data_IF_987766430789
#
_entry.id   IF_987766430789
#
_cell.length_a   1.000
_cell.length_b   1.000
_cell.length_c   1.000
_cell.angle_alpha   90.00
_cell.angle_beta   90.00
_cell.angle_gamma   90.00
#
_symmetry.space_group_name_H-M   'P 1'
#
loop_
_entity.id
_entity.type
_entity.pdbx_description
1 polymer ?
#
# COMPACT_ATOMS: atom_id res chain seq x y z
N UNK A 1 -40.41 32.47 35.44
CA UNK A 1 -39.78 32.26 34.50
C UNK A 1 -38.84 30.55 34.28
N UNK A 2 -38.90 29.80 35.32
CA UNK A 2 -38.31 28.67 35.41
C UNK A 2 -39.10 27.70 34.57
N UNK A 3 -40.26 27.55 34.34
CA UNK A 3 -41.34 26.63 33.21
C UNK A 3 -41.08 26.90 32.08
N UNK A 4 -40.43 27.86 31.02
CA UNK A 4 -39.91 27.82 29.59
C UNK A 4 -38.92 27.22 29.22
N UNK A 5 -37.88 27.03 30.33
CA UNK A 5 -36.82 26.51 29.54
C UNK A 5 -36.88 24.53 29.52
N UNK A 6 -37.62 23.92 30.30
CA UNK A 6 -37.59 22.50 30.13
C UNK A 6 -38.25 22.32 28.29
N UNK A 7 -38.86 22.53 27.94
CA UNK A 7 -39.69 22.20 26.93
C UNK A 7 -38.61 22.26 25.41
N UNK A 8 -38.06 23.36 25.73
CA UNK A 8 -37.13 24.03 24.69
C UNK A 8 -35.67 23.10 25.00
N UNK A 9 -35.18 22.00 25.86
CA UNK A 9 -34.34 21.95 26.38
C UNK A 9 -33.03 20.89 25.13
N UNK A 10 -34.20 19.91 24.10
CA UNK A 10 -33.76 19.62 23.35
C UNK A 10 -33.29 20.76 21.94
N UNK A 11 -34.23 21.80 21.68
CA UNK A 11 -33.35 22.48 20.92
C UNK A 11 -32.33 23.33 21.23
N UNK A 12 -32.39 23.98 22.46
CA UNK A 12 -31.41 24.71 23.16
C UNK A 12 -29.94 23.35 23.10
N UNK A 13 -29.98 22.12 23.45
CA UNK A 13 -28.83 21.36 23.37
C UNK A 13 -28.50 21.29 21.83
N UNK A 14 -29.31 20.87 20.85
CA UNK A 14 -29.13 20.70 19.72
C UNK A 14 -28.09 21.94 18.88
N UNK A 15 -28.91 23.32 19.77
CA UNK A 15 -27.84 24.39 18.96
C UNK A 15 -26.82 24.66 19.85
N UNK A 16 -26.34 23.94 21.18
CA UNK A 16 -25.15 24.55 21.49
C UNK A 16 -24.16 23.24 21.36
N UNK A 17 -24.14 22.14 20.40
CA UNK A 17 -23.67 21.20 19.65
C UNK A 17 -22.87 22.14 18.39
N UNK A 18 -24.26 22.24 17.76
CA UNK A 18 -24.06 22.63 16.44
C UNK A 18 -22.89 24.06 16.55
N UNK A 19 -22.71 24.99 17.83
CA UNK A 19 -22.02 25.78 17.82
C UNK A 19 -20.95 25.43 18.55
N UNK A 20 -20.48 24.37 18.95
CA UNK A 20 -19.84 23.97 19.37
C UNK A 20 -18.69 23.12 18.44
N UNK A 21 -19.33 22.23 17.49
CA UNK A 21 -18.73 21.78 16.03
C UNK A 21 -18.01 23.09 14.61
N UNK A 22 -18.83 23.75 15.06
CA UNK A 22 -18.23 25.15 14.12
C UNK A 22 -16.98 25.88 15.15
N UNK A 23 -17.18 26.07 16.06
CA UNK A 23 -15.80 26.77 16.84
C UNK A 23 -14.73 26.28 16.55
N UNK A 24 -14.98 24.50 16.94
CA UNK A 24 -13.97 23.54 16.78
C UNK A 24 -12.88 23.45 15.42
N UNK A 25 -14.29 23.77 14.23
CA UNK A 25 -13.31 24.01 12.55
C UNK A 25 -12.80 25.29 12.67
N UNK A 26 -13.25 26.51 12.91
CA UNK A 26 -12.43 27.61 12.60
C UNK A 26 -11.29 27.92 13.56
N UNK A 27 -10.93 27.37 14.85
CA UNK A 27 -10.12 26.95 16.01
C UNK A 27 -8.75 26.28 15.44
N UNK A 28 -9.34 25.15 14.46
CA UNK A 28 -8.28 24.11 14.14
C UNK A 28 -7.77 25.28 12.83
N UNK A 29 -8.56 25.69 12.14
CA UNK A 29 -8.37 26.78 10.93
C UNK A 29 -7.58 27.47 11.05
N UNK A 30 -7.58 28.35 12.00
CA UNK A 30 -7.25 29.76 12.43
C UNK A 30 -5.70 29.39 13.09
N UNK A 31 -5.30 28.09 14.25
CA UNK A 31 -4.18 27.80 14.79
C UNK A 31 -3.06 27.18 13.35
N UNK A 32 -3.91 26.77 12.33
CA UNK A 32 -3.36 25.79 10.88
C UNK A 32 -2.57 27.33 10.42
N UNK A 33 -3.31 28.40 10.46
CA UNK A 33 -3.07 29.55 9.43
C UNK A 33 -1.71 30.79 10.53
N UNK A 34 -2.04 30.63 12.03
CA UNK A 34 -1.10 31.37 13.08
C UNK A 34 0.33 30.74 13.32
N UNK A 35 0.50 29.66 12.58
CA UNK A 35 2.06 29.37 12.04
C UNK A 35 3.03 29.22 10.88
N UNK A 36 2.45 30.40 10.12
CA UNK A 36 3.09 31.56 9.11
C UNK A 36 3.36 32.97 9.68
N UNK A 37 4.00 32.99 10.14
CA UNK A 37 4.84 34.16 10.67
C UNK A 37 6.43 34.84 11.00
N UNK A 38 7.05 35.03 9.55
CA UNK A 38 8.34 34.70 9.39
C UNK A 38 9.21 35.88 10.76
N UNK A 39 10.74 35.24 10.87
CA UNK A 39 11.36 36.02 11.76
C UNK A 39 12.28 37.25 11.02
N UNK A 40 11.35 37.98 11.96
CA UNK A 40 11.87 39.92 11.98
C UNK A 40 13.19 39.74 12.62
N UNK A 41 13.73 39.98 11.92
CA UNK A 41 15.86 40.73 11.95
C UNK A 41 15.69 41.15 13.73
N UNK A 42 16.57 40.74 14.22
CA UNK A 42 17.03 41.26 15.48
C UNK A 42 19.03 40.88 14.91
N UNK A 43 19.53 41.93 14.68
CA UNK A 43 20.88 41.55 14.45
C UNK A 43 21.37 41.29 16.59
N UNK A 44 22.02 40.26 15.79
CA UNK A 44 23.18 40.26 17.27
C UNK A 44 23.82 38.79 16.01
N UNK A 45 25.51 39.43 16.77
CA UNK A 45 26.93 38.74 16.18
C UNK A 45 26.91 37.56 15.86
N UNK A 46 28.01 37.34 14.32
CA UNK A 46 27.97 36.13 13.99
C UNK A 46 28.55 34.73 14.73
N UNK A 47 28.14 34.05 15.34
CA UNK A 47 28.63 32.58 15.72
C UNK A 47 28.42 31.90 14.49
N UNK A 48 28.79 31.69 13.27
CA UNK A 48 28.81 30.77 12.47
C UNK A 48 28.66 29.27 12.60
N UNK A 49 27.78 28.72 13.00
CA UNK A 49 27.28 27.27 12.89
C UNK A 49 26.19 27.38 11.46
N UNK A 50 27.56 26.61 10.35
CA UNK A 50 26.80 26.07 9.33
C UNK A 50 25.77 24.97 9.88
N UNK A 51 24.19 25.55 9.81
CA UNK A 51 23.43 24.05 9.73
C UNK A 51 23.71 23.59 8.36
N UNK A 52 24.21 22.57 8.16
CA UNK A 52 23.85 21.41 7.28
C UNK A 52 22.55 20.72 6.71
N UNK A 53 21.82 21.52 6.18
CA UNK A 53 20.75 21.35 5.67
C UNK A 53 21.01 20.30 4.75
N UNK A 54 20.63 18.87 5.27
CA UNK A 54 20.50 17.71 4.51
C UNK A 54 20.05 18.48 3.53
N UNK A 55 20.20 17.51 2.02
CA UNK A 55 19.48 17.42 0.76
C UNK A 55 18.19 16.93 1.41
N UNK A 56 16.70 17.17 1.46
CA UNK A 56 15.72 15.83 1.39
C UNK A 56 15.96 15.14 0.02
N UNK A 57 16.21 14.05 0.24
CA UNK A 57 16.62 12.95 -1.08
C UNK A 57 15.16 12.94 -1.79
N UNK A 58 15.15 13.07 -2.83
CA UNK A 58 13.65 12.74 -3.38
C UNK A 58 13.67 11.44 -3.71
N UNK A 59 12.13 11.11 -3.13
CA UNK A 59 12.22 9.53 -3.35
C UNK A 59 11.54 9.26 -4.84
N UNK A 60 12.45 8.17 -5.04
CA UNK A 60 12.60 7.29 -6.11
C UNK A 60 11.07 6.89 -6.61
N UNK A 61 11.18 6.36 -8.15
CA UNK A 61 9.61 6.18 -8.58
C UNK A 61 9.55 4.66 -8.32
N UNK A 62 10.42 3.58 -7.74
CA UNK A 62 10.02 2.46 -6.99
C UNK A 62 9.68 2.65 -6.17
N UNK A 63 10.70 3.42 -4.85
CA UNK A 63 9.93 3.76 -3.49
C UNK A 63 8.44 4.19 -3.75
N UNK A 64 8.04 5.22 -3.94
CA UNK A 64 6.65 5.81 -4.43
C UNK A 64 5.82 5.05 -5.08
N UNK A 65 6.53 3.66 -5.67
CA UNK A 65 5.32 2.50 -6.09
C UNK A 65 5.49 1.83 -5.14
N UNK A 66 6.55 1.29 -4.43
CA UNK A 66 6.26 0.08 -3.22
C UNK A 66 5.45 0.91 -1.99
N UNK A 67 5.84 1.94 -1.63
CA UNK A 67 4.47 3.13 -0.43
C UNK A 67 3.29 2.46 -1.09
N UNK A 68 2.54 3.00 -2.67
CA UNK A 68 1.90 3.55 -3.42
C UNK A 68 1.02 1.52 -2.84
N UNK A 69 2.02 0.55 -3.32
CA UNK A 69 1.04 -0.69 -3.17
C UNK A 69 0.89 -0.87 -1.81
N UNK A 70 2.17 -1.07 -1.15
CA UNK A 70 1.94 -1.31 0.65
C UNK A 70 0.90 -0.77 0.70
N UNK A 71 0.79 0.67 0.93
CA UNK A 71 -0.84 1.39 1.87
C UNK A 71 -1.70 0.68 1.08
N UNK A 72 -2.33 0.43 0.33
CA UNK A 72 -3.17 -0.22 -0.26
C UNK A 72 -3.80 -1.88 0.49
N UNK A 73 -2.73 -2.60 1.76
CA UNK A 73 -2.67 -3.44 2.69
C UNK A 73 -3.53 -3.31 3.55
N UNK A 74 -4.35 -3.27 4.09
CA UNK A 74 -5.25 -3.62 5.38
C UNK A 74 -4.43 -3.30 6.81
N UNK A 75 -2.87 -4.01 6.62
CA UNK A 75 -2.45 -3.62 8.22
C UNK A 75 -1.15 -3.11 7.20
N UNK A 76 -0.74 -2.59 6.71
CA UNK A 76 0.50 -1.93 6.20
C UNK A 76 1.47 -2.19 6.25
N UNK A 77 1.83 -1.27 7.81
CA UNK A 77 2.98 -1.73 8.78
C UNK A 77 2.77 -2.64 9.84
N UNK A 78 1.94 -3.85 9.91
CA UNK A 78 2.04 -4.88 10.46
C UNK A 78 2.32 -6.31 9.65
N UNK A 79 3.09 -7.06 10.32
CA UNK A 79 3.42 -8.66 9.74
C UNK A 79 2.58 -9.64 10.28
N UNK A 80 2.51 -10.57 9.71
CA UNK A 80 1.94 -11.68 9.95
C UNK A 80 3.34 -12.90 10.52
N UNK A 81 2.52 -13.68 10.90
CA UNK A 81 3.36 -14.86 11.38
C UNK A 81 4.37 -15.42 10.64
N UNK A 82 5.52 -15.71 10.85
CA UNK A 82 6.75 -16.26 9.86
C UNK A 82 6.14 -17.54 9.63
N UNK A 83 5.26 -18.93 9.83
CA UNK A 83 4.39 -19.29 9.35
C UNK A 83 3.40 -19.13 8.51
N UNK A 84 2.75 -18.01 8.33
CA UNK A 84 1.87 -17.86 7.56
C UNK A 84 2.98 -16.95 6.37
N UNK A 85 3.84 -16.24 6.42
CA UNK A 85 4.59 -16.01 5.83
C UNK A 85 5.77 -16.78 4.91
N UNK A 86 6.05 -17.95 5.64
CA UNK A 86 6.64 -18.74 4.45
C UNK A 86 5.40 -19.86 3.84
N UNK A 87 4.29 -20.03 4.33
CA UNK A 87 3.21 -20.58 3.54
C UNK A 87 3.03 -19.48 2.34
N UNK A 88 3.00 -18.36 2.06
CA UNK A 88 2.80 -17.56 1.45
C UNK A 88 4.22 -17.45 0.28
N UNK A 89 5.42 -17.78 0.62
CA UNK A 89 6.53 -17.74 0.12
C UNK A 89 6.52 -19.28 -0.87
N UNK A 90 6.29 -20.44 -0.22
CA UNK A 90 5.91 -21.24 -0.78
C UNK A 90 5.18 -21.67 -2.15
N UNK A 91 3.86 -20.48 -2.46
CA UNK A 91 2.98 -20.73 -3.07
C UNK A 91 3.12 -19.62 -4.39
N UNK A 92 3.96 -18.73 -3.36
CA UNK A 92 4.40 -17.90 -4.69
C UNK A 92 5.74 -19.01 -5.67
N UNK A 93 6.81 -19.19 -4.82
CA UNK A 93 7.98 -20.60 -5.32
C UNK A 93 7.30 -21.50 -6.22
N UNK A 94 6.29 -22.14 -6.09
CA UNK A 94 5.79 -23.32 -6.96
C UNK A 94 4.82 -22.46 -8.14
N UNK A 95 4.28 -21.23 -8.13
CA UNK A 95 2.88 -20.44 -8.59
C UNK A 95 4.24 -19.92 -9.90
N UNK A 96 5.36 -19.31 -9.47
CA UNK A 96 6.74 -18.90 -10.77
C UNK A 96 7.26 -19.57 -11.14
N UNK A 97 7.30 -21.12 -10.56
CA UNK A 97 8.02 -22.13 -11.09
C UNK A 97 7.12 -22.81 -12.05
N UNK A 98 5.55 -23.14 -11.79
CA UNK A 98 4.44 -23.38 -12.95
C UNK A 98 4.93 -22.72 -14.07
N UNK A 99 4.78 -21.13 -13.67
CA UNK A 99 4.85 -20.01 -14.59
C UNK A 99 6.22 -20.13 -16.05
N UNK A 100 7.00 -20.34 -15.23
CA UNK A 100 8.48 -20.82 -15.89
C UNK A 100 8.77 -21.59 -16.50
N UNK A 101 7.69 -22.87 -16.49
CA UNK A 101 7.55 -24.01 -17.02
C UNK A 101 6.78 -23.56 -19.04
N UNK A 102 5.75 -22.80 -18.49
CA UNK A 102 5.13 -22.79 -19.14
C UNK A 102 5.50 -21.76 -20.98
N UNK A 103 5.05 -23.06 -21.86
CA UNK A 103 6.26 -22.09 -23.35
C UNK A 103 5.30 -21.47 -24.07
N UNK A 104 4.32 -21.12 -23.45
CA UNK A 104 3.53 -19.43 -23.85
C UNK A 104 3.00 -19.19 -22.81
N UNK A 105 2.18 -17.48 -23.02
CA UNK A 105 1.15 -17.21 -21.78
C UNK A 105 0.27 -18.03 -21.79
N UNK A 106 -0.48 -18.34 -23.08
CA UNK A 106 -1.76 -18.96 -23.47
C UNK A 106 -1.71 -20.26 -22.49
N UNK A 107 -0.60 -21.10 -22.11
CA UNK A 107 -0.69 -22.19 -21.22
C UNK A 107 -0.55 -22.06 -20.22
N UNK A 108 -0.58 -20.66 -19.05
CA UNK A 108 -0.33 -20.50 -17.89
C UNK A 108 -1.62 -20.23 -17.56
N UNK A 109 -2.14 -21.33 -16.42
CA UNK A 109 -4.00 -20.80 -15.84
C UNK A 109 -3.58 -21.09 -14.74
N UNK A 110 -4.84 -20.42 -13.96
CA UNK A 110 -4.63 -20.98 -12.38
C UNK A 110 -5.30 -21.94 -11.58
N UNK A 111 -4.57 -22.85 -11.66
CA UNK A 111 -5.09 -23.86 -10.78
C UNK A 111 -4.93 -24.17 -9.19
N UNK A 112 -5.29 -25.29 -8.71
CA UNK A 112 -5.01 -25.80 -7.05
C UNK A 112 -3.63 -26.04 -6.80
N UNK A 113 -2.95 -26.60 -7.89
CA UNK A 113 -1.74 -26.87 -7.70
C UNK A 113 -0.92 -25.85 -7.36
N UNK A 114 -0.83 -24.50 -8.55
CA UNK A 114 -0.45 -24.01 -8.69
C UNK A 114 -0.89 -22.37 -8.11
N UNK A 115 -1.39 -22.65 -7.01
CA UNK A 115 -2.11 -22.16 -6.00
C UNK A 115 -2.70 -20.73 -6.38
N UNK A 116 -3.26 -20.77 -8.09
CA UNK A 116 -3.71 -19.46 -8.76
C UNK A 116 -5.06 -19.45 -8.65
N UNK A 117 -5.84 -20.81 -8.12
CA UNK A 117 -7.04 -20.64 -8.93
C UNK A 117 -8.34 -20.15 -8.43
N UNK A 118 -7.45 -18.95 -7.24
CA UNK A 118 -8.89 -17.76 -6.84
C UNK A 118 -8.32 -16.30 -7.24
N UNK A 119 -7.30 -16.79 -8.62
CA UNK A 119 -6.71 -15.28 -8.95
C UNK A 119 -7.49 -15.36 -10.63
N UNK A 120 -8.19 -14.04 -10.97
CA UNK A 120 -8.91 -13.86 -12.13
C UNK A 120 -7.54 -14.31 -13.24
N UNK A 121 -8.36 -14.85 -14.20
CA UNK A 121 -7.42 -14.64 -15.62
C UNK A 121 -6.58 -13.87 -15.93
N UNK A 122 -7.19 -13.08 -16.31
CA UNK A 122 -6.75 -11.98 -16.77
C UNK A 122 -5.47 -11.16 -15.46
N UNK A 123 -5.92 -11.38 -14.34
CA UNK A 123 -4.57 -10.96 -13.50
C UNK A 123 -3.27 -12.16 -13.48
N UNK A 124 -3.31 -13.41 -13.68
CA UNK A 124 -2.52 -14.66 -13.99
C UNK A 124 -2.20 -14.37 -15.23
N UNK A 125 -2.58 -14.02 -16.62
CA UNK A 125 -1.94 -13.52 -17.60
C UNK A 125 -0.88 -12.25 -17.77
N UNK A 126 -1.46 -11.44 -16.59
CA UNK A 126 -0.64 -10.07 -16.57
C UNK A 126 0.57 -10.72 -15.66
N UNK A 127 0.32 -11.20 -14.64
CA UNK A 127 1.76 -11.69 -14.01
C UNK A 127 2.77 -12.53 -14.38
N UNK A 128 1.93 -13.82 -15.45
CA UNK A 128 2.33 -14.34 -16.34
C UNK A 128 3.22 -13.35 -17.43
N UNK A 129 3.19 -12.56 -17.46
CA UNK A 129 3.66 -11.60 -18.98
C UNK A 129 4.43 -10.89 -18.22
N UNK A 130 4.97 -10.64 -16.83
CA UNK A 130 5.56 -9.82 -16.31
C UNK A 130 6.86 -10.75 -16.19
N UNK A 131 6.77 -12.34 -16.06
CA UNK A 131 7.86 -12.93 -15.87
C UNK A 131 8.26 -13.87 -16.84
N UNK A 132 7.56 -13.79 -17.69
CA UNK A 132 7.60 -14.89 -19.17
C UNK A 132 8.23 -14.03 -20.26
N UNK A 133 7.43 -13.03 -20.62
CA UNK A 133 7.46 -11.96 -21.51
C UNK A 133 8.95 -11.22 -21.37
N UNK A 134 8.01 -10.41 -20.23
CA UNK A 134 8.96 -9.30 -20.00
C UNK A 134 10.38 -9.56 -19.09
N UNK A 135 10.25 -10.35 -18.37
CA UNK A 135 11.59 -11.36 -18.21
C UNK A 135 11.85 -10.40 -16.34
N UNK A 136 10.68 -10.09 -15.97
CA UNK A 136 11.29 -9.49 -14.11
C UNK A 136 11.20 -10.78 -13.65
N UNK A 137 12.12 -10.74 -12.48
CA UNK A 137 11.98 -11.53 -11.67
C UNK A 137 11.81 -11.34 -10.48
N UNK A 138 11.41 -12.41 -9.98
CA UNK A 138 10.40 -13.07 -8.38
C UNK A 138 11.39 -12.56 -7.21
N UNK A 139 11.29 -11.30 -6.23
CA UNK A 139 11.97 -11.55 -5.19
C UNK A 139 11.91 -11.66 -4.07
N UNK A 140 11.72 -13.01 -4.12
CA UNK A 140 11.44 -14.19 -2.58
C UNK A 140 11.68 -13.18 -1.40
N UNK A 141 13.04 -12.74 -1.46
CA UNK A 141 13.52 -12.30 -0.27
C UNK A 141 13.09 -10.36 0.28
N UNK A 142 12.14 -9.86 -0.76
CA UNK A 142 11.18 -8.79 -0.57
C UNK A 142 9.71 -8.99 -0.63
N UNK A 143 9.58 -9.99 -0.48
CA UNK A 143 7.97 -10.85 -0.24
C UNK A 143 7.38 -10.34 0.89
N UNK A 144 6.67 -9.32 1.21
CA UNK A 144 6.07 -8.76 2.30
C UNK A 144 4.42 -9.25 2.51
N UNK A 145 4.18 -10.00 3.75
CA UNK A 145 2.92 -10.44 4.43
C UNK A 145 2.45 -9.33 5.56
N UNK A 146 0.84 -9.40 5.03
CA UNK A 146 0.61 -8.65 6.14
C UNK A 146 -0.84 -9.38 6.57
N UNK A 147 -1.12 -9.13 8.13
CA UNK A 147 -2.48 -9.44 8.54
C UNK A 147 -3.54 -8.77 7.42
N UNK A 148 -4.68 -9.98 7.95
CA UNK A 148 -6.15 -9.06 6.95
C UNK A 148 -6.62 -8.62 8.66
N UNK A 149 -7.94 -8.36 8.22
CA UNK A 149 -9.24 -8.47 9.27
C UNK A 149 -10.15 -9.36 8.95
N UNK A 150 -9.79 -10.68 8.07
CA UNK A 150 -10.12 -12.07 7.84
C UNK A 150 -9.41 -12.93 8.71
N UNK A 151 -9.45 -13.21 9.41
CA UNK A 151 -9.03 -14.74 9.93
C UNK A 151 -8.53 -15.98 9.06
N UNK A 152 -8.57 -16.10 8.53
CA UNK A 152 -8.09 -17.53 7.37
C UNK A 152 -8.10 -16.75 6.03
N UNK A 153 -7.07 -15.37 6.06
CA UNK A 153 -6.34 -14.48 5.25
C UNK A 153 -5.82 -13.54 5.64
N UNK A 154 -4.42 -13.75 5.17
CA UNK A 154 -3.49 -13.00 5.17
C UNK A 154 -3.36 -11.93 3.35
N UNK A 155 -2.44 -10.74 3.64
CA UNK A 155 -2.37 -10.01 2.38
C UNK A 155 -1.04 -10.01 2.22
N UNK A 156 0.04 -10.06 1.13
CA UNK A 156 1.03 -9.74 0.20
C UNK A 156 1.17 -8.69 -0.85
N UNK A 157 2.27 -8.38 -0.61
CA UNK A 157 3.27 -7.65 -1.65
C UNK A 157 4.37 -8.89 -2.21
N UNK A 158 4.26 -8.61 -3.63
CA UNK A 158 5.70 -9.20 -4.04
C UNK A 158 6.30 -8.39 -4.89
N UNK A 159 7.54 -8.05 -5.21
CA UNK A 159 8.26 -7.30 -5.88
C UNK A 159 8.92 -8.36 -7.12
N UNK A 160 8.70 -7.70 -8.05
CA UNK A 160 9.29 -7.96 -8.94
C UNK A 160 10.18 -7.26 -9.70
N UNK A 161 11.60 -7.87 -9.91
CA UNK A 161 12.78 -6.67 -10.52
C UNK A 161 13.37 -6.81 -11.55
N UNK A 162 13.78 -5.88 -12.64
CA UNK A 162 14.38 -5.92 -13.59
C UNK A 162 15.47 -4.93 -13.72
N UNK A 163 16.71 -5.53 -14.59
CA UNK A 163 17.29 -4.45 -14.70
C UNK A 163 17.57 -3.38 -15.84
N UNK A 164 17.43 -2.17 -15.10
CA UNK A 164 17.38 -1.08 -15.85
C UNK A 164 16.18 -0.47 -15.66
N UNK A 165 14.74 -1.09 -15.24
CA UNK A 165 13.67 -1.04 -15.60
C UNK A 165 13.06 -1.01 -14.07
N UNK A 166 11.92 0.32 -14.29
CA UNK A 166 11.27 -0.27 -12.69
C UNK A 166 10.97 -1.16 -12.51
N UNK A 167 10.72 -1.59 -11.01
CA UNK A 167 10.17 -2.87 -10.49
C UNK A 167 8.60 -2.90 -10.53
N UNK A 168 8.34 -4.08 -10.54
CA UNK A 168 6.83 -4.13 -10.72
C UNK A 168 6.43 -4.95 -8.96
N UNK A 169 4.90 -4.09 -8.48
CA UNK A 169 4.76 -4.48 -6.67
C UNK A 169 3.52 -5.42 -7.29
N UNK A 170 3.32 -6.43 -7.32
CA UNK A 170 1.58 -7.25 -7.04
C UNK A 170 1.13 -7.78 -5.40
N UNK A 171 0.06 -6.95 -5.38
CA UNK A 171 -0.64 -7.11 -4.26
C UNK A 171 -1.66 -8.10 -4.38
N UNK A 172 -2.45 -8.81 -3.35
CA UNK A 172 -3.46 -9.66 -3.19
C UNK A 172 -3.55 -10.25 -1.94
N UNK A 173 -4.65 -10.70 -1.85
CA UNK A 173 -4.58 -11.86 -0.35
C UNK A 173 -4.39 -13.65 -0.85
N UNK A 174 -3.98 -14.10 0.02
CA UNK A 174 -3.87 -15.30 0.46
C UNK A 174 -4.43 -16.37 1.48
N UNK A 175 -5.49 -16.91 0.90
CA UNK A 175 -5.91 -17.67 1.90
C UNK A 175 -5.56 -18.82 2.56
N UNK A 176 -4.84 -18.78 4.06
CA UNK A 176 -4.59 -19.69 4.72
C UNK A 176 -4.91 -21.25 4.67
N UNK A 177 -6.04 -21.41 4.73
CA UNK A 177 -6.69 -22.41 5.16
C UNK A 177 -6.89 -23.53 3.89
N UNK A 178 -6.75 -22.83 2.51
CA UNK A 178 -6.79 -23.78 1.09
C UNK A 178 -5.53 -23.55 0.55
N UNK A 179 -4.43 -22.52 1.15
CA UNK A 179 -3.13 -22.04 0.48
C UNK A 179 -3.68 -21.84 -0.95
N UNK A 180 -4.45 -20.66 -1.33
CA UNK A 180 -4.39 -20.20 -2.18
C UNK A 180 -4.45 -18.89 -2.95
N UNK A 181 -3.41 -18.07 -3.58
CA UNK A 181 -3.42 -16.87 -4.13
C UNK A 181 -4.35 -16.25 -4.86
N UNK A 182 -4.92 -14.93 -4.00
CA UNK A 182 -5.64 -14.38 -5.28
C UNK A 182 -4.83 -13.07 -5.29
N UNK A 183 -4.13 -12.94 -6.83
CA UNK A 183 -3.54 -11.57 -7.14
C UNK A 183 -4.62 -10.29 -7.66
N UNK A 184 -4.63 -9.51 -7.09
CA UNK A 184 -5.63 -8.18 -7.20
C UNK A 184 -5.40 -7.01 -7.77
N UNK A 185 -4.30 -6.75 -7.54
CA UNK A 185 -3.39 -5.14 -8.39
C UNK A 185 -2.26 -5.29 -8.71
N UNK A 186 -1.63 -4.38 -9.89
CA UNK A 186 -0.17 -4.32 -9.82
C UNK A 186 0.02 -2.71 -9.89
N UNK A 187 1.31 -2.39 -9.37
CA UNK A 187 1.71 -1.01 -9.06
C UNK A 187 3.18 -1.20 -10.03
N UNK A 188 3.25 -0.08 -11.12
CA UNK A 188 4.39 0.06 -11.38
C UNK A 188 5.11 -1.09 -12.44
N UNK A 189 6.33 -0.76 -12.90
CA UNK A 189 6.80 -1.85 -13.87
C UNK A 189 6.27 -1.70 -15.43
N UNK A 190 7.20 -2.46 -16.24
CA UNK A 190 6.39 -2.33 -17.67
C UNK A 190 5.72 -3.51 -18.18
N UNK A 191 4.66 -3.50 -17.88
CA UNK A 191 4.04 -5.04 -18.14
C UNK A 191 3.02 -5.13 -19.46
N UNK A 192 3.45 -4.06 -20.20
CA UNK A 192 2.83 -3.60 -21.73
C UNK A 192 3.11 -4.66 -22.40
N UNK A 193 2.55 -5.23 -23.92
CA UNK A 193 3.49 -5.81 -24.68
C UNK A 193 3.76 -4.98 -25.58
N UNK A 194 5.42 -4.99 -25.19
CA UNK A 194 6.16 -4.03 -26.20
C UNK A 194 6.10 -4.99 -28.02
N UNK A 195 5.25 -4.94 -28.75
CA UNK A 195 5.45 -5.30 -29.72
C UNK A 195 6.74 -4.30 -30.58
N UNK A 196 8.23 -5.74 -30.70
CA UNK A 196 9.00 -4.96 -31.18
C UNK A 196 9.10 -5.27 -33.08
#
# INVERSE_FOLDING_TARGET
MKKRIKDNMVFIIATALLITSAGVGIYQYLTKEKSKEEPKTEQTEPSKKKETVSPVEEETVDEKNHRTAKLKLEHPYSQADEVQTQAVVVAFDEAVADIQKAKTLADVKGTIENHLSMTDNAMIQTFAMAILVNQYTYQKAKLEVSPSESDDVVQFLVVLTKENEENCYFIGNFNTTVNQIQLKAYIGGNIGATFG
#
